data_IF_644856192675
#
_entry.id   IF_644856192675
#
_cell.length_a   1.000
_cell.length_b   1.000
_cell.length_c   1.000
_cell.angle_alpha   90.00
_cell.angle_beta   90.00
_cell.angle_gamma   90.00
#
_symmetry.space_group_name_H-M   'P 1'
#
loop_
_entity.id
_entity.type
_entity.pdbx_description
1 polymer ?
#
# COMPACT_ATOMS: atom_id res chain seq x y z
N UNK A 1 3.57 21.76 12.84
CA UNK A 1 2.39 21.22 11.74
C UNK A 1 1.67 21.19 10.99
N UNK A 2 0.73 22.56 11.72
CA UNK A 2 0.04 22.78 10.73
C UNK A 2 0.90 23.41 9.37
N UNK A 3 1.72 24.30 9.42
CA UNK A 3 2.47 24.72 8.38
C UNK A 3 3.40 23.89 7.58
N UNK A 4 3.70 22.77 8.35
CA UNK A 4 4.37 21.59 7.94
C UNK A 4 3.48 20.93 6.97
N UNK A 5 2.27 20.60 7.31
CA UNK A 5 1.30 19.58 6.74
C UNK A 5 0.34 20.48 5.36
N UNK A 6 -0.14 21.81 5.56
CA UNK A 6 -0.46 22.69 4.95
C UNK A 6 -0.24 23.17 3.54
N UNK A 7 1.07 23.27 3.51
CA UNK A 7 1.92 24.19 2.46
C UNK A 7 1.74 23.89 1.21
N UNK A 8 1.82 21.95 0.73
CA UNK A 8 1.28 21.58 -0.74
C UNK A 8 0.09 22.10 -1.12
N UNK A 9 -1.12 21.84 0.09
CA UNK A 9 -2.53 22.28 -0.54
C UNK A 9 -2.12 23.52 -0.66
N UNK A 10 -1.78 24.51 0.01
CA UNK A 10 -1.96 25.61 -0.20
C UNK A 10 -1.11 26.05 -1.10
N UNK A 11 -0.36 25.59 -1.97
CA UNK A 11 0.65 25.77 -3.18
C UNK A 11 -0.43 25.71 -4.21
N UNK A 12 -1.32 24.51 -4.32
CA UNK A 12 -2.43 23.83 -5.03
C UNK A 12 -3.08 24.95 -5.26
N UNK A 13 -3.76 25.37 -4.24
CA UNK A 13 -4.94 26.68 -4.14
C UNK A 13 -4.03 27.61 -4.75
N UNK A 14 -2.96 28.15 -4.60
CA UNK A 14 -2.43 29.77 -4.78
C UNK A 14 -2.60 29.78 -6.56
N UNK A 15 -1.56 28.44 -6.95
CA UNK A 15 -1.55 28.36 -8.32
C UNK A 15 -2.48 28.10 -9.20
N UNK A 16 -2.97 28.80 -9.97
CA UNK A 16 -4.20 28.51 -11.23
C UNK A 16 -4.06 27.27 -11.89
N UNK A 17 -5.29 27.37 -12.16
CA UNK A 17 -5.81 25.66 -12.32
C UNK A 17 -5.19 25.36 -13.82
N UNK A 18 -4.97 26.58 -15.03
CA UNK A 18 -4.26 26.55 -15.98
C UNK A 18 -2.58 26.49 -16.09
N UNK A 19 -1.52 26.45 -14.98
CA UNK A 19 -0.78 26.41 -14.57
C UNK A 19 0.09 25.32 -14.06
N UNK A 20 -0.59 24.65 -13.47
CA UNK A 20 -0.42 23.15 -13.10
C UNK A 20 -1.24 22.24 -13.33
N UNK A 21 -0.73 21.08 -13.49
CA UNK A 21 -1.23 19.75 -13.86
C UNK A 21 -2.44 19.50 -12.81
N UNK A 22 -3.64 18.49 -13.47
CA UNK A 22 -4.70 18.18 -13.05
C UNK A 22 -4.33 17.57 -11.73
N UNK A 23 -5.11 17.27 -10.98
CA UNK A 23 -5.01 17.26 -9.42
C UNK A 23 -5.81 15.54 -10.02
N UNK A 24 -5.33 14.61 -9.91
CA UNK A 24 -5.75 13.48 -10.40
C UNK A 24 -6.34 12.46 -9.13
N UNK A 25 -7.60 11.78 -9.18
CA UNK A 25 -8.44 11.25 -8.35
C UNK A 25 -9.32 11.99 -7.74
N UNK A 26 -9.87 13.33 -8.58
CA UNK A 26 -10.27 14.44 -8.12
C UNK A 26 -11.76 14.34 -9.54
N UNK A 27 -13.05 14.71 -9.41
CA UNK A 27 -14.09 14.82 -10.33
C UNK A 27 -13.65 16.84 -10.97
N UNK A 28 -13.00 17.31 -9.81
CA UNK A 28 -13.25 18.65 -10.35
C UNK A 28 -11.64 19.23 -9.84
N UNK A 29 -10.60 18.69 -9.81
CA UNK A 29 -9.56 19.37 -10.03
C UNK A 29 -8.86 20.05 -8.66
N UNK A 30 -8.87 19.12 -7.41
CA UNK A 30 -9.47 19.64 -6.06
C UNK A 30 -8.46 19.03 -5.60
N UNK A 31 -7.47 19.55 -4.64
CA UNK A 31 -7.20 18.95 -3.61
C UNK A 31 -7.91 18.14 -2.30
N UNK A 32 -8.87 19.66 -2.07
CA UNK A 32 -9.57 19.40 -0.89
C UNK A 32 -10.68 17.98 -1.08
N UNK A 33 -10.98 18.39 -2.37
CA UNK A 33 -11.85 16.80 -3.05
C UNK A 33 -10.81 16.01 -2.73
N UNK A 34 -10.15 15.29 -2.98
CA UNK A 34 -9.00 14.29 -2.48
C UNK A 34 -9.06 14.26 -0.99
N UNK A 35 -8.71 15.30 -0.49
CA UNK A 35 -8.60 15.42 1.09
C UNK A 35 -10.22 14.69 2.14
N UNK A 36 -10.72 15.38 1.45
CA UNK A 36 -12.08 14.78 2.34
C UNK A 36 -12.88 13.95 1.58
N UNK A 37 -13.14 13.16 0.31
CA UNK A 37 -13.68 12.79 -0.61
C UNK A 37 -13.33 11.64 -0.26
N UNK A 38 -12.35 11.14 -2.04
CA UNK A 38 -12.10 9.61 -2.18
C UNK A 38 -10.64 9.36 -1.04
N UNK A 39 -9.84 10.20 -0.49
CA UNK A 39 -8.28 10.04 0.24
C UNK A 39 -9.16 10.30 1.69
N UNK A 40 -10.41 10.62 2.07
CA UNK A 40 -10.63 11.09 3.23
C UNK A 40 -12.01 9.98 3.65
N UNK A 41 -13.05 10.79 3.87
CA UNK A 41 -13.88 9.61 4.58
C UNK A 41 -14.32 8.86 3.25
N UNK A 42 -14.36 8.98 1.97
CA UNK A 42 -14.73 7.82 0.96
C UNK A 42 -14.20 6.36 1.69
N UNK A 43 -12.79 6.58 2.12
CA UNK A 43 -12.10 5.68 2.46
C UNK A 43 -12.73 4.45 3.72
N UNK A 44 -13.33 5.56 4.63
CA UNK A 44 -13.92 4.96 5.79
C UNK A 44 -15.24 4.56 5.11
N UNK A 45 -15.89 5.22 4.31
CA UNK A 45 -17.71 4.63 4.02
C UNK A 45 -16.67 3.38 3.36
N UNK A 46 -16.27 3.50 1.81
CA UNK A 46 -16.10 2.76 0.68
C UNK A 46 -17.13 3.69 -0.01
N UNK A 47 -17.36 4.31 -0.06
CA UNK A 47 -18.19 5.36 -0.87
C UNK A 47 -16.97 6.63 -1.83
N UNK A 48 -16.14 5.92 -2.50
CA UNK A 48 -15.20 6.37 -3.52
C UNK A 48 -15.14 7.05 -4.77
N UNK A 49 -15.69 7.98 -5.40
CA UNK A 49 -16.18 8.44 -6.62
C UNK A 49 -15.10 8.29 -7.43
N UNK A 50 -14.80 7.66 -8.67
CA UNK A 50 -13.59 7.51 -9.28
C UNK A 50 -12.74 6.27 -9.00
N UNK A 51 -13.08 5.31 -7.91
CA UNK A 51 -12.30 4.47 -7.51
C UNK A 51 -13.02 2.70 -8.03
N UNK A 52 -11.45 2.39 -7.88
CA UNK A 52 -12.36 0.47 -7.67
C UNK A 52 -12.35 -0.17 -6.89
N UNK A 53 -12.90 0.63 -6.08
CA UNK A 53 -13.01 0.27 -4.44
C UNK A 53 -14.37 -0.52 -4.52
N UNK A 54 -15.26 -0.54 -5.28
CA UNK A 54 -16.55 -1.57 -5.06
C UNK A 54 -16.43 -2.20 -5.55
N UNK A 55 -15.82 -2.96 -6.14
CA UNK A 55 -16.15 -4.50 -6.76
C UNK A 55 -14.79 -5.48 -6.16
N UNK A 56 -14.05 -4.83 -5.60
CA UNK A 56 -12.33 -5.50 -4.97
C UNK A 56 -12.58 -5.99 -4.15
N UNK A 57 -13.26 -6.18 -2.78
CA UNK A 57 -13.59 -6.37 -1.67
C UNK A 57 -11.91 -6.74 -1.11
N UNK A 58 -11.58 -5.53 -0.70
CA UNK A 58 -10.54 -4.87 0.01
C UNK A 58 -9.67 -5.55 1.42
N UNK A 59 -10.35 -6.62 2.02
CA UNK A 59 -10.04 -7.35 3.32
C UNK A 59 -11.14 -6.98 4.17
N UNK A 60 -11.15 -7.40 5.12
CA UNK A 60 -12.65 -7.89 6.25
C UNK A 60 -11.99 -6.52 6.99
N UNK A 61 -12.94 -5.73 7.34
CA UNK A 61 -13.17 -4.59 8.07
C UNK A 61 -13.60 -4.95 9.48
N UNK A 62 -12.63 -4.60 10.64
CA UNK A 62 -12.77 -4.75 11.72
C UNK A 62 -11.69 -4.55 12.74
N UNK A 63 -11.98 -4.83 13.89
CA UNK A 63 -10.67 -4.24 15.18
C UNK A 63 -9.78 -5.43 14.64
N UNK A 64 -10.24 -6.35 14.58
CA UNK A 64 -9.44 -7.27 13.98
C UNK A 64 -8.23 -7.42 12.99
N UNK A 65 -8.50 -6.63 11.90
CA UNK A 65 -8.18 -6.84 11.09
C UNK A 65 -6.57 -6.38 11.01
N UNK A 66 -5.62 -5.80 11.93
CA UNK A 66 -4.46 -6.00 12.01
C UNK A 66 -3.99 -7.08 12.44
N UNK A 67 -4.46 -7.96 13.13
CA UNK A 67 -4.16 -9.05 13.90
C UNK A 67 -4.44 -10.68 12.83
N UNK A 68 -5.00 -10.25 12.16
CA UNK A 68 -5.52 -11.19 10.81
C UNK A 68 -4.77 -11.72 9.79
N UNK A 69 -4.56 -12.53 9.00
CA UNK A 69 -4.03 -13.71 8.16
C UNK A 69 -3.02 -12.42 7.22
N UNK A 70 -3.63 -11.34 6.94
CA UNK A 70 -2.92 -10.38 5.80
C UNK A 70 -2.02 -9.50 6.37
N UNK A 71 -2.42 -9.01 7.30
CA UNK A 71 -1.95 -7.47 7.63
C UNK A 71 -1.31 -8.19 9.05
N UNK A 72 -1.53 -8.99 9.59
CA UNK A 72 -0.95 -9.55 11.07
C UNK A 72 0.78 -9.37 10.80
N UNK A 73 1.05 -10.15 9.58
CA UNK A 73 2.56 -10.19 9.68
C UNK A 73 3.68 -8.83 8.78
N UNK A 74 2.24 -8.24 8.41
CA UNK A 74 3.31 -6.61 8.17
C UNK A 74 3.43 -5.64 9.04
N UNK A 75 2.47 -5.61 10.46
CA UNK A 75 2.71 -4.62 11.03
C UNK A 75 2.95 -5.33 12.61
N UNK A 76 1.71 -6.40 12.97
CA UNK A 76 1.69 -6.13 14.09
C UNK A 76 2.66 -7.17 14.95
N UNK A 77 3.51 -7.51 14.99
CA UNK A 77 4.35 -8.42 15.91
C UNK A 77 4.79 -7.39 17.05
N UNK A 78 5.02 -6.34 16.89
CA UNK A 78 4.76 -5.46 18.61
C UNK A 78 3.89 -4.74 18.89
N UNK A 79 2.72 -4.30 18.08
CA UNK A 79 1.61 -3.95 18.57
C UNK A 79 0.81 -4.26 19.27
N UNK A 80 0.58 -5.50 20.05
CA UNK A 80 0.26 -6.24 21.65
C UNK A 80 1.05 -5.66 22.39
N UNK A 81 2.23 -5.51 22.24
CA UNK A 81 3.72 -4.94 23.33
C UNK A 81 3.31 -3.64 23.61
N UNK A 82 2.93 -2.64 21.96
CA UNK A 82 3.20 -1.56 22.11
C UNK A 82 1.54 -1.03 23.16
N UNK A 83 0.83 -1.74 23.39
CA UNK A 83 -1.24 -1.29 23.55
C UNK A 83 -0.79 -1.80 25.47
N UNK A 84 0.30 -2.86 25.61
CA UNK A 84 -0.13 -3.13 26.76
C UNK A 84 1.04 -1.89 27.57
N UNK A 85 2.18 -1.68 27.00
CA UNK A 85 3.13 -0.68 27.43
C UNK A 85 2.80 0.57 27.31
N UNK A 86 1.85 1.07 26.52
CA UNK A 86 0.94 2.29 26.52
C UNK A 86 0.36 2.71 27.58
N UNK A 87 -0.54 1.40 28.14
CA UNK A 87 -1.26 1.48 29.71
C UNK A 87 -0.27 1.34 30.59
N UNK A 88 0.64 0.43 30.69
CA UNK A 88 1.53 0.08 31.93
C UNK A 88 2.15 1.37 32.21
N UNK A 89 3.01 2.59 31.02
CA UNK A 89 3.41 3.63 30.93
C UNK A 89 3.06 4.80 31.70
N UNK A 90 1.44 4.70 31.08
CA UNK A 90 0.73 5.84 31.57
C UNK A 90 0.51 5.55 33.28
N UNK A 91 0.18 4.06 33.25
CA UNK A 91 -0.23 3.87 34.93
C UNK A 91 1.49 4.46 35.89
N UNK A 92 2.67 4.31 35.35
CA UNK A 92 3.52 4.37 35.84
C UNK A 92 4.04 5.94 35.83
N UNK A 93 3.70 6.93 34.91
CA UNK A 93 3.75 8.36 35.16
C UNK A 93 2.50 9.21 36.06
N UNK A 94 1.59 8.08 36.43
CA UNK A 94 0.21 8.26 36.99
C UNK A 94 0.11 9.86 36.58
N UNK A 95 -0.21 10.83 37.22
CA UNK A 95 -1.03 12.44 37.72
C UNK A 95 0.22 13.21 37.07
N UNK A 96 1.48 12.94 36.87
CA UNK A 96 2.14 13.77 36.15
C UNK A 96 1.60 14.93 34.87
N UNK A 97 2.25 16.83 35.40
CA UNK A 97 1.35 17.38 34.04
C UNK A 97 1.94 16.73 32.82
N UNK A 98 0.99 17.47 32.30
CA UNK A 98 0.75 17.34 30.47
C UNK A 98 2.24 17.82 30.07
N UNK A 99 3.27 18.42 30.63
CA UNK A 99 4.08 19.18 30.20
C UNK A 99 5.35 18.15 30.69
N UNK A 100 5.02 16.95 31.51
CA UNK A 100 6.11 16.13 32.06
C UNK A 100 6.31 15.55 30.14
N UNK A 101 7.39 15.38 29.68
CA UNK A 101 7.56 14.96 28.66
C UNK A 101 7.70 13.35 28.00
N UNK A 102 7.32 12.64 29.27
CA UNK A 102 7.68 10.72 29.42
C UNK A 102 5.60 11.22 28.76
N UNK A 103 5.17 11.63 29.82
CA UNK A 103 3.62 11.69 29.84
C UNK A 103 3.28 12.71 28.38
N UNK A 104 3.42 13.30 27.87
CA UNK A 104 3.47 14.36 26.91
C UNK A 104 3.66 12.92 25.47
N UNK A 105 4.50 12.24 25.39
CA UNK A 105 5.14 11.37 24.79
C UNK A 105 4.03 10.17 24.61
N UNK A 106 3.88 9.38 25.43
CA UNK A 106 3.09 8.56 25.59
C UNK A 106 1.86 8.91 25.03
N UNK A 107 1.20 10.28 25.32
CA UNK A 107 0.02 10.24 24.87
C UNK A 107 -0.02 10.61 23.34
N UNK A 108 1.05 11.35 22.42
CA UNK A 108 1.08 11.83 21.37
C UNK A 108 1.03 10.63 20.70
N UNK A 109 1.92 9.71 21.00
CA UNK A 109 2.86 8.06 19.85
C UNK A 109 1.29 7.40 20.62
N UNK A 110 0.57 7.05 21.48
CA UNK A 110 -0.06 6.35 21.57
C UNK A 110 -1.88 6.84 21.33
N UNK A 111 -2.34 8.17 21.28
CA UNK A 111 -3.23 8.90 20.46
C UNK A 111 -2.75 8.38 18.45
N UNK A 112 -1.54 8.87 18.22
CA UNK A 112 -1.79 8.14 17.11
C UNK A 112 -1.71 7.07 16.55
N UNK A 113 -1.12 5.81 17.58
CA UNK A 113 -1.42 4.39 17.55
C UNK A 113 -2.94 3.73 16.84
N UNK A 114 -3.67 4.46 17.92
CA UNK A 114 -4.80 4.11 17.90
C UNK A 114 -5.59 4.73 16.91
N UNK A 115 -5.51 6.04 17.02
CA UNK A 115 -6.20 6.68 15.44
C UNK A 115 -6.03 5.71 14.38
N UNK A 116 -4.49 6.10 13.68
CA UNK A 116 -4.64 5.37 12.89
C UNK A 116 -4.74 3.82 12.43
N UNK A 117 -4.42 2.94 13.68
CA UNK A 117 -4.79 1.41 13.73
C UNK A 117 -6.23 1.99 13.60
N UNK A 118 -7.07 2.49 14.10
CA UNK A 118 -8.55 2.13 14.11
C UNK A 118 -9.21 2.57 12.74
N UNK A 119 -8.56 3.85 12.22
CA UNK A 119 -8.79 3.97 10.60
C UNK A 119 -8.66 3.07 9.92
N UNK A 120 -7.20 2.30 9.93
CA UNK A 120 -7.30 1.62 8.75
C UNK A 120 -7.99 0.07 9.31
N UNK A 121 -8.47 -0.51 10.77
CA UNK A 121 -8.86 -1.38 11.04
C UNK A 121 -10.26 -0.96 10.44
N UNK A 122 -11.15 0.23 10.38
CA UNK A 122 -12.08 0.64 9.98
C UNK A 122 -12.66 0.94 8.80
N UNK A 123 -11.98 0.99 7.94
CA UNK A 123 -11.85 1.67 6.56
C UNK A 123 -12.32 0.75 5.94
N UNK A 124 -13.35 0.62 5.02
CA UNK A 124 -14.19 0.26 3.94
C UNK A 124 -13.64 0.12 2.78
N UNK A 125 -13.22 1.44 2.13
CA UNK A 125 -12.81 1.45 0.75
C UNK A 125 -11.18 0.67 0.29
N UNK A 126 -10.60 0.99 -0.89
CA UNK A 126 -9.34 0.13 -1.02
C UNK A 126 -8.44 0.53 0.31
N UNK A 127 -7.65 -0.39 0.29
CA UNK A 127 -7.28 -0.87 1.50
C UNK A 127 -5.95 -1.20 1.05
N UNK A 128 -4.30 -0.84 1.48
CA UNK A 128 -3.12 -2.17 1.03
C UNK A 128 -2.18 -2.10 2.34
N UNK A 129 -1.98 -3.51 2.94
CA UNK A 129 -0.95 -3.98 3.37
C UNK A 129 0.26 -2.89 3.91
N UNK A 130 0.80 -2.25 2.96
CA UNK A 130 1.56 -1.31 2.94
C UNK A 130 1.30 -0.38 4.21
N UNK A 131 -0.09 -0.05 4.20
CA UNK A 131 -0.56 1.31 4.96
C UNK A 131 0.11 1.38 5.62
N UNK A 132 0.29 0.69 6.49
CA UNK A 132 0.48 -0.22 7.68
C UNK A 132 1.88 0.15 8.57
N UNK A 133 2.71 0.70 7.76
CA UNK A 133 4.00 1.19 7.89
C UNK A 133 3.57 2.77 8.39
N UNK A 134 2.75 3.38 8.61
CA UNK A 134 2.40 4.58 9.33
C UNK A 134 2.29 4.42 10.82
N UNK A 135 1.98 2.74 11.54
CA UNK A 135 2.22 2.42 12.67
C UNK A 135 3.34 2.83 13.23
N UNK A 136 4.40 1.91 12.94
CA UNK A 136 5.43 1.46 13.07
C UNK A 136 6.47 2.51 13.98
N UNK A 137 6.48 3.92 13.25
CA UNK A 137 7.30 5.01 14.66
C UNK A 137 6.18 5.17 16.05
N UNK A 138 5.36 4.75 15.78
CA UNK A 138 3.77 5.36 16.82
C UNK A 138 4.09 3.78 17.66
N UNK A 139 4.24 2.71 17.25
CA UNK A 139 4.54 1.15 17.69
C UNK A 139 5.99 1.30 18.68
N UNK A 140 6.99 1.59 18.05
CA UNK A 140 8.53 2.06 17.98
C UNK A 140 8.45 3.18 19.26
N UNK A 141 7.99 3.75 19.36
CA UNK A 141 8.05 4.94 20.36
C UNK A 141 7.08 5.17 21.72
N UNK A 142 5.92 3.78 21.74
CA UNK A 142 5.54 3.72 22.78
C UNK A 142 6.28 2.27 23.49
N UNK A 143 6.70 1.41 22.45
CA UNK A 143 7.47 0.06 22.85
C UNK A 143 8.74 0.46 23.79
N UNK A 144 8.98 1.49 23.08
CA UNK A 144 10.36 2.04 23.73
C UNK A 144 10.43 3.46 25.45
N UNK A 145 9.40 4.07 25.08
CA UNK A 145 8.94 4.55 26.31
C UNK A 145 8.30 4.37 27.49
N UNK A 146 7.54 2.90 27.25
CA UNK A 146 6.50 2.00 28.12
C UNK A 146 7.88 1.02 28.65
N UNK A 147 7.94 0.68 28.02
CA UNK A 147 9.39 -0.36 28.58
C UNK A 147 10.64 0.35 29.29
N UNK A 148 11.35 1.71 28.94
CA UNK A 148 11.99 2.64 29.36
C UNK A 148 11.49 3.34 30.81
N UNK A 149 10.40 3.44 30.92
CA UNK A 149 9.54 3.73 32.36
C UNK A 149 9.26 2.77 33.08
N UNK A 150 9.37 1.24 32.76
CA UNK A 150 8.97 -0.01 33.62
C UNK A 150 9.89 -0.35 33.68
N UNK A 151 11.37 -0.23 33.30
CA UNK A 151 12.79 -1.22 33.13
C UNK A 151 13.53 -0.36 34.63
N UNK A 152 13.23 0.75 35.12
CA UNK A 152 14.10 1.41 36.37
C UNK A 152 13.35 0.71 37.33
N UNK A 153 12.02 0.67 37.29
CA UNK A 153 10.81 0.05 37.89
C UNK A 153 10.83 -1.37 38.71
N UNK A 154 11.82 -2.72 37.66
CA UNK A 154 12.38 -3.76 37.79
C UNK A 154 12.20 -4.35 39.38
N UNK A 155 12.41 -3.05 40.06
CA UNK A 155 12.38 -3.68 41.35
C UNK A 155 11.33 -4.06 41.93
N UNK A 156 9.89 -3.32 41.90
CA UNK A 156 9.23 -3.42 41.78
C UNK A 156 7.80 -5.14 41.34
N UNK A 157 7.37 -5.84 41.83
CA UNK A 157 6.60 -6.95 41.36
C UNK A 157 5.75 -6.51 39.95
N UNK A 158 4.99 -5.69 39.95
CA UNK A 158 4.42 -5.41 39.25
C UNK A 158 5.02 -5.13 37.76
N UNK A 159 5.98 -4.34 37.89
CA UNK A 159 6.86 -4.06 36.70
C UNK A 159 7.58 -5.38 35.66
N UNK A 160 7.31 -5.58 36.79
CA UNK A 160 8.33 -7.36 36.56
C UNK A 160 7.40 -8.25 35.57
N UNK A 161 6.76 -7.92 36.36
CA UNK A 161 5.03 -8.90 35.86
C UNK A 161 4.36 -8.60 34.37
N UNK A 162 4.45 -7.28 34.14
CA UNK A 162 4.25 -6.44 33.06
C UNK A 162 5.16 -6.64 31.94
N UNK A 163 6.33 -6.70 32.21
CA UNK A 163 7.45 -6.71 31.20
C UNK A 163 7.66 -8.22 30.90
N UNK A 164 7.80 -9.49 32.14
CA UNK A 164 7.34 -10.39 31.79
C UNK A 164 6.55 -11.21 30.90
N UNK A 165 5.34 -10.47 31.25
CA UNK A 165 3.74 -11.09 30.73
C UNK A 165 4.25 -10.19 28.80
N UNK A 166 4.69 -9.11 28.78
CA UNK A 166 4.54 -8.26 27.78
C UNK A 166 5.50 -8.96 26.65
N UNK A 167 6.89 -9.59 26.91
CA UNK A 167 7.81 -10.58 26.21
C UNK A 167 7.13 -11.69 25.51
N UNK A 168 6.40 -12.78 26.79
CA UNK A 168 6.15 -13.82 26.16
C UNK A 168 4.82 -13.40 25.65
N UNK A 169 3.87 -12.92 25.81
CA UNK A 169 2.92 -12.50 24.62
C UNK A 169 3.48 -11.81 23.40
N UNK A 170 5.06 -11.31 23.43
CA UNK A 170 5.54 -10.98 22.39
C UNK A 170 6.10 -12.28 21.73
N UNK A 171 6.61 -13.08 22.29
CA UNK A 171 7.19 -14.19 21.76
C UNK A 171 5.97 -15.12 21.04
N UNK A 172 4.92 -15.39 21.84
CA UNK A 172 3.70 -16.14 21.64
C UNK A 172 2.83 -15.63 20.30
N UNK A 173 2.69 -14.29 19.96
CA UNK A 173 2.28 -13.61 18.94
C UNK A 173 3.39 -13.79 17.55
N UNK A 174 4.44 -13.60 17.73
CA UNK A 174 5.58 -13.55 16.95
C UNK A 174 5.77 -15.35 16.48
N UNK A 175 5.43 -16.49 17.58
CA UNK A 175 4.90 -17.66 16.74
C UNK A 175 3.85 -17.86 15.95
N UNK A 176 2.72 -17.33 16.62
CA UNK A 176 1.01 -17.25 15.73
C UNK A 176 1.97 -16.89 14.36
N UNK A 177 2.45 -15.80 14.34
CA UNK A 177 3.21 -14.84 12.72
C UNK A 177 3.62 -16.04 11.93
N UNK A 178 4.70 -16.32 12.35
CA UNK A 178 5.81 -16.89 11.84
C UNK A 178 5.19 -18.81 11.36
N UNK A 179 4.62 -18.99 12.20
CA UNK A 179 3.89 -19.93 11.77
C UNK A 179 2.51 -20.13 10.37
N UNK A 180 2.18 -19.37 10.23
CA UNK A 180 1.65 -18.62 9.11
C UNK A 180 2.14 -19.13 7.96
N UNK A 181 3.40 -18.99 7.80
CA UNK A 181 4.36 -19.28 6.92
C UNK A 181 4.99 -20.30 7.51
N UNK A 182 4.99 -21.52 7.49
CA UNK A 182 5.53 -22.73 8.12
C UNK A 182 7.10 -23.09 7.49
N UNK A 183 7.05 -23.23 6.25
CA UNK A 183 7.78 -23.57 5.46
C UNK A 183 9.23 -22.35 5.89
N UNK A 184 9.11 -20.75 5.78
CA UNK A 184 9.82 -19.89 5.45
C UNK A 184 10.57 -20.12 7.26
N UNK A 185 12.05 -20.61 6.88
CA UNK A 185 12.95 -20.58 7.86
C UNK A 185 12.40 -21.17 9.07
N UNK A 186 12.09 -22.36 9.56
CA UNK A 186 11.89 -22.71 9.85
C UNK A 186 11.67 -23.07 12.12
N UNK A 187 13.09 -23.05 12.16
CA UNK A 187 13.65 -22.67 13.45
C UNK A 187 13.55 -21.23 13.86
N UNK A 188 13.22 -20.07 13.20
CA UNK A 188 12.54 -19.02 14.04
C UNK A 188 11.86 -18.90 14.71
N UNK A 189 10.65 -19.41 14.40
CA UNK A 189 9.33 -19.27 15.49
C UNK A 189 9.94 -20.07 16.82
N UNK A 190 10.35 -21.44 16.58
CA UNK A 190 11.00 -21.79 18.03
C UNK A 190 12.20 -21.17 18.67
N UNK A 191 12.75 -20.68 17.99
CA UNK A 191 14.11 -19.52 18.37
C UNK A 191 13.27 -18.79 19.25
N UNK A 192 13.06 -17.55 18.19
CA UNK A 192 11.78 -16.29 19.32
C UNK A 192 11.13 -16.98 20.40
N UNK A 193 10.50 -17.84 20.32
CA UNK A 193 9.37 -18.29 21.39
C UNK A 193 10.11 -18.46 22.58
N UNK A 194 11.30 -19.16 22.74
CA UNK A 194 11.72 -20.34 23.26
C UNK A 194 12.61 -18.70 24.00
N UNK A 195 13.12 -17.64 23.13
CA UNK A 195 13.75 -17.00 23.47
C UNK A 195 13.07 -15.61 24.62
N UNK A 196 11.70 -15.57 24.17
CA UNK A 196 10.80 -15.00 24.66
C UNK A 196 10.36 -15.71 26.12
N UNK A 197 10.24 -16.85 26.26
CA UNK A 197 9.69 -17.70 27.44
C UNK A 197 10.97 -17.26 28.42
N UNK A 198 12.33 -17.77 28.09
CA UNK A 198 13.31 -17.90 29.17
C UNK A 198 14.00 -16.14 29.19
N UNK A 199 13.57 -15.80 28.33
CA UNK A 199 13.90 -13.75 29.29
C UNK A 199 12.51 -13.31 29.75
N UNK A 200 11.64 -13.78 29.66
CA UNK A 200 10.44 -13.48 30.92
C UNK A 200 10.28 -14.40 31.65
N UNK A 201 10.59 -15.74 31.70
CA UNK A 201 11.33 -16.36 33.61
C UNK A 201 12.26 -15.90 34.12
N UNK A 202 13.12 -15.15 33.23
CA UNK A 202 14.42 -13.98 34.19
C UNK A 202 14.07 -12.84 34.15
N UNK A 203 13.28 -12.44 33.51
CA UNK A 203 12.40 -11.29 34.15
C UNK A 203 11.65 -10.74 35.61
N UNK A 204 11.16 -12.03 35.56
CA UNK A 204 10.58 -12.31 36.72
C UNK A 204 11.91 -12.24 38.31
N UNK A 205 12.62 -12.82 38.01
CA UNK A 205 14.23 -12.56 38.48
C UNK A 205 15.19 -11.59 38.52
N UNK A 206 14.80 -10.71 37.58
CA UNK A 206 15.93 -9.60 37.24
C UNK A 206 16.87 -8.93 37.90
N UNK A 207 16.08 -8.59 38.96
CA UNK A 207 16.29 -7.27 40.52
C UNK A 207 17.25 -8.23 40.91
N UNK A 208 17.66 -9.30 41.20
CA UNK A 208 18.71 -10.61 41.82
C UNK A 208 19.63 -11.12 40.87
N UNK A 209 19.51 -10.73 39.83
CA UNK A 209 20.66 -10.72 38.84
C UNK A 209 22.07 -9.86 38.98
N UNK A 210 23.16 -10.76 39.00
CA UNK A 210 24.54 -10.04 38.71
C UNK A 210 24.38 -8.95 37.08
N UNK A 211 25.28 -8.51 37.03
CA UNK A 211 24.90 -7.05 35.66
C UNK A 211 25.48 -8.09 34.32
N UNK A 212 26.55 -9.11 34.43
CA UNK A 212 26.54 -9.73 32.80
C UNK A 212 25.06 -10.96 32.90
N UNK A 213 24.36 -11.28 33.47
CA UNK A 213 22.93 -12.14 33.62
C UNK A 213 22.38 -11.03 32.89
N UNK A 214 21.96 -9.85 33.84
CA UNK A 214 20.83 -8.77 32.94
C UNK A 214 20.79 -8.78 31.42
N UNK A 215 22.29 -8.66 30.92
CA UNK A 215 22.77 -8.40 29.75
C UNK A 215 22.36 -9.69 28.74
N UNK A 216 22.58 -10.83 29.18
CA UNK A 216 21.59 -12.03 28.89
C UNK A 216 19.94 -11.95 28.83
N UNK A 217 19.12 -11.53 29.76
CA UNK A 217 17.92 -10.67 29.47
C UNK A 217 17.88 -10.31 28.88
N UNK A 218 18.06 -9.21 28.21
CA UNK A 218 18.25 -7.98 27.99
C UNK A 218 18.13 -8.56 26.09
N UNK A 219 19.04 -9.37 25.78
CA UNK A 219 19.83 -9.71 24.93
C UNK A 219 18.73 -11.05 24.01
N UNK A 220 18.40 -11.87 25.70
CA UNK A 220 16.75 -12.34 24.69
C UNK A 220 15.67 -11.95 24.39
N UNK A 221 15.48 -11.39 24.97
CA UNK A 221 14.59 -10.04 25.22
C UNK A 221 14.44 -8.97 23.91
N UNK A 222 15.36 -8.83 23.03
CA UNK A 222 15.68 -8.15 22.26
C UNK A 222 15.51 -9.49 20.56
N UNK A 223 15.63 -10.77 20.98
CA UNK A 223 16.04 -11.63 19.98
C UNK A 223 14.45 -11.60 20.08
N UNK A 224 14.06 -12.09 21.24
CA UNK A 224 12.28 -11.91 21.21
C UNK A 224 11.39 -11.07 20.70
N UNK A 225 11.88 -9.69 20.87
CA UNK A 225 10.36 -9.00 20.28
C UNK A 225 11.39 -8.24 18.63
N UNK A 226 12.17 -8.61 18.02
CA UNK A 226 12.63 -8.21 16.60
C UNK A 226 13.31 -9.46 16.09
N UNK A 227 13.47 -10.56 16.21
CA UNK A 227 13.84 -11.91 15.29
C UNK A 227 13.06 -12.41 14.21
N UNK A 228 11.60 -12.33 14.63
CA UNK A 228 10.90 -12.27 13.44
C UNK A 228 10.68 -11.07 12.70
N UNK A 229 10.27 -9.80 12.89
CA UNK A 229 10.52 -8.69 12.07
C UNK A 229 11.61 -8.85 11.13
N UNK A 230 12.75 -8.92 12.02
CA UNK A 230 14.08 -8.91 11.50
C UNK A 230 14.23 -9.96 9.89
N UNK A 231 13.64 -11.23 10.36
CA UNK A 231 13.62 -12.37 9.15
C UNK A 231 13.21 -11.73 7.95
N UNK A 232 11.40 -11.59 8.62
CA UNK A 232 10.86 -10.82 7.45
C UNK A 232 11.77 -9.66 6.61
N UNK A 233 12.02 -8.51 7.20
CA UNK A 233 12.75 -7.85 6.81
C UNK A 233 13.90 -7.84 6.28
N UNK A 234 15.07 -8.97 6.43
CA UNK A 234 15.80 -9.81 5.69
C UNK A 234 15.17 -10.58 4.18
N UNK A 235 14.11 -11.10 4.52
CA UNK A 235 13.60 -11.56 3.14
C UNK A 235 12.74 -10.60 2.52
N UNK A 236 12.59 -9.95 2.39
CA UNK A 236 12.08 -8.78 1.69
C UNK A 236 13.12 -8.01 0.89
N UNK A 237 14.14 -7.64 1.64
CA UNK A 237 15.40 -7.44 1.43
C UNK A 237 16.29 -8.13 0.02
N UNK A 238 16.38 -9.24 0.26
CA UNK A 238 16.73 -10.64 -0.53
C UNK A 238 15.89 -10.25 -2.01
N UNK A 239 14.94 -9.88 -2.15
CA UNK A 239 14.44 -10.42 -3.58
C UNK A 239 14.06 -9.08 -4.30
N UNK A 240 13.91 -8.53 -5.31
CA UNK A 240 13.59 -7.88 -6.32
C UNK A 240 12.30 -8.17 -6.31
N UNK A 241 11.26 -7.29 -6.08
CA UNK A 241 9.79 -6.64 -5.95
C UNK A 241 9.36 -5.75 -7.28
N UNK A 242 8.18 -6.14 -7.80
CA UNK A 242 7.92 -5.81 -8.69
C UNK A 242 6.02 -5.75 -8.53
N UNK A 243 5.91 -4.83 -9.78
CA UNK A 243 4.40 -4.31 -9.46
C UNK A 243 3.59 -2.71 -8.77
N UNK A 244 2.47 -2.75 -7.94
CA UNK A 244 2.30 -1.64 -7.53
C UNK A 244 1.84 -2.01 -5.69
N UNK A 245 1.51 -3.23 -5.66
CA UNK A 245 1.39 -3.78 -4.03
C UNK A 245 2.24 -4.47 -3.94
N UNK A 246 3.25 -3.64 -2.93
CA UNK A 246 4.43 -4.47 -1.77
C UNK A 246 3.90 -5.24 -0.64
N UNK A 247 4.29 -6.32 -0.06
CA UNK A 247 4.03 -6.77 1.06
C UNK A 247 5.42 -7.35 1.54
N UNK A 248 5.83 -7.25 3.06
CA UNK A 248 7.10 -8.01 3.43
C UNK A 248 6.85 -9.55 3.72
N UNK A 249 8.10 -9.96 3.83
CA UNK A 249 8.43 -11.34 4.55
C UNK A 249 7.75 -12.52 3.35
N UNK A 250 7.97 -13.67 3.21
CA UNK A 250 7.67 -15.16 2.15
C UNK A 250 6.63 -14.90 1.80
N UNK A 251 5.96 -14.76 0.27
CA UNK A 251 4.77 -14.87 -0.23
C UNK A 251 4.38 -16.09 -0.14
N UNK A 252 3.41 -16.19 0.78
CA UNK A 252 2.45 -17.80 1.01
C UNK A 252 0.75 -16.92 1.38
N UNK A 253 0.25 -15.30 2.03
CA UNK A 253 -0.83 -15.10 2.58
C UNK A 253 -1.30 -14.06 1.40
N UNK A 254 -0.81 -13.12 0.79
CA UNK A 254 -1.19 -12.16 -0.32
C UNK A 254 -2.61 -12.34 -0.57
N UNK A 255 -3.70 -12.16 -0.54
CA UNK A 255 -4.52 -12.38 -1.22
C UNK A 255 -4.84 -11.36 -2.40
N UNK A 256 -4.44 -10.72 -2.42
CA UNK A 256 -4.30 -9.23 -3.65
C UNK A 256 -2.66 -8.75 -4.35
N UNK A 257 -1.73 -10.15 -4.26
CA UNK A 257 -0.52 -9.69 -4.74
C UNK A 257 0.06 -10.95 -4.72
N UNK A 258 0.59 -11.61 -5.82
CA UNK A 258 1.63 -13.05 -6.24
C UNK A 258 1.18 -14.00 -5.87
N UNK A 259 0.53 -14.64 -6.21
CA UNK A 259 -0.18 -15.60 -6.22
C UNK A 259 1.10 -16.64 -6.93
N UNK A 260 2.36 -17.79 -6.46
CA UNK A 260 3.29 -17.92 -7.47
C UNK A 260 2.88 -18.56 -8.62
N UNK A 261 3.26 -18.20 -10.00
CA UNK A 261 3.11 -18.85 -10.99
C UNK A 261 3.20 -20.28 -10.47
N UNK A 262 1.63 -21.11 -11.08
CA UNK A 262 1.68 -22.50 -10.83
C UNK A 262 2.28 -22.72 -12.39
N UNK A 263 3.14 -23.74 -12.33
CA UNK A 263 3.51 -24.59 -14.09
C UNK A 263 2.35 -24.94 -14.68
N UNK A 264 1.76 -24.20 -16.24
CA UNK A 264 1.07 -24.58 -17.09
C UNK A 264 1.01 -26.20 -16.85
N UNK A 265 -0.35 -26.30 -16.85
CA UNK A 265 -0.45 -27.81 -16.91
C UNK A 265 -2.32 -27.79 -16.32
N UNK A 266 -2.91 -27.39 -15.51
CA UNK A 266 -4.20 -27.82 -14.91
C UNK A 266 -4.83 -26.56 -14.92
N UNK A 267 -6.00 -26.17 -15.95
CA UNK A 267 -7.27 -25.71 -15.94
C UNK A 267 -8.19 -25.83 -14.73
N UNK A 268 -8.49 -25.06 -14.21
CA UNK A 268 -9.75 -25.07 -13.31
C UNK A 268 -11.23 -24.98 -14.10
N UNK A 269 -11.70 -25.82 -13.70
CA UNK A 269 -13.43 -25.72 -14.31
C UNK A 269 -13.61 -24.35 -13.91
N UNK A 270 -14.81 -23.85 -15.41
CA UNK A 270 -15.56 -22.97 -14.51
C UNK A 270 -16.38 -22.94 -13.62
N UNK A 271 -16.54 -21.95 -12.43
CA UNK A 271 -17.97 -21.62 -11.56
C UNK A 271 -18.71 -20.52 -12.43
N UNK A 272 -19.98 -21.00 -12.59
CA UNK A 272 -20.68 -19.99 -12.98
C UNK A 272 -20.96 -19.21 -12.14
N UNK A 273 -20.73 -17.65 -12.29
CA UNK A 273 -20.97 -16.85 -11.47
C UNK A 273 -19.64 -15.58 -11.58
N UNK A 274 -18.54 -15.63 -11.45
CA UNK A 274 -17.46 -15.12 -11.61
C UNK A 274 -16.82 -14.27 -12.53
N UNK A 275 -17.62 -13.44 -13.62
CA UNK A 275 -17.86 -12.69 -14.75
C UNK A 275 -17.15 -10.95 -14.31
N UNK A 276 -15.70 -11.01 -13.67
CA UNK A 276 -15.27 -9.76 -13.36
C UNK A 276 -13.34 -9.35 -14.63
N UNK A 277 -13.73 -8.12 -14.54
CA UNK A 277 -12.69 -8.15 -15.47
C UNK A 277 -11.23 -8.51 -14.56
N UNK A 278 -10.70 -9.57 -15.37
CA UNK A 278 -8.99 -9.58 -15.33
C UNK A 278 -8.55 -8.98 -14.67
N UNK A 279 -8.00 -10.03 -13.29
CA UNK A 279 -7.17 -10.14 -12.60
C UNK A 279 -6.25 -11.54 -13.09
N UNK A 280 -5.24 -10.91 -13.74
CA UNK A 280 -4.51 -12.11 -14.10
C UNK A 280 -2.67 -11.48 -13.36
N UNK A 281 -2.28 -12.10 -12.23
CA UNK A 281 -1.25 -11.95 -11.29
C UNK A 281 -0.17 -12.68 -12.20
N UNK A 282 0.83 -11.59 -12.40
CA UNK A 282 1.69 -12.25 -13.23
C UNK A 282 2.33 -12.68 -14.46
N UNK A 283 1.66 -12.24 -15.31
CA UNK A 283 1.81 -12.72 -16.38
C UNK A 283 2.02 -11.16 -17.45
N UNK A 284 2.75 -10.87 -18.09
CA UNK A 284 2.75 -9.11 -18.68
C UNK A 284 1.58 -9.38 -19.87
N UNK A 285 0.30 -8.29 -19.39
CA UNK A 285 -0.08 -8.22 -19.94
C UNK A 285 -0.48 -6.97 -20.86
N UNK A 286 -0.30 -7.28 -22.53
CA UNK A 286 0.18 -6.63 -23.62
C UNK A 286 -0.44 -4.95 -23.16
N UNK A 287 -1.93 -5.15 -22.52
CA UNK A 287 -3.33 -4.17 -21.94
C UNK A 287 -2.84 -3.06 -20.74
N UNK A 288 -1.66 -4.32 -19.64
CA UNK A 288 -2.01 -3.59 -18.38
C UNK A 288 -3.32 -3.86 -17.69
N UNK A 289 -3.06 -3.80 -15.78
CA UNK A 289 -4.30 -4.27 -14.92
C UNK A 289 -4.17 -3.03 -14.32
N UNK A 290 -5.13 -2.96 -13.26
CA UNK A 290 -5.21 -2.58 -12.73
C UNK A 290 -4.06 -2.24 -11.18
N UNK A 291 -3.18 -3.23 -11.23
CA UNK A 291 -2.33 -3.44 -10.37
C UNK A 291 -0.75 -3.80 -10.92
N UNK A 292 -0.54 -3.90 -12.35
CA UNK A 292 0.16 -3.98 -13.26
C UNK A 292 0.36 -3.24 -14.65
N UNK A 293 1.66 -2.59 -15.09
CA UNK A 293 2.12 -1.78 -16.08
C UNK A 293 1.93 -2.60 -17.23
N UNK A 294 1.19 -2.45 -18.57
CA UNK A 294 1.38 -2.83 -19.67
C UNK A 294 3.06 -3.61 -19.88
N UNK A 295 2.75 -4.51 -20.63
CA UNK A 295 4.23 -5.10 -21.42
C UNK A 295 4.00 -5.29 -22.18
N UNK A 296 4.33 -4.31 -23.67
CA UNK A 296 4.16 -4.20 -24.92
C UNK A 296 5.31 -4.92 -25.59
N UNK A 297 5.01 -5.74 -26.49
CA UNK A 297 6.15 -6.21 -27.37
C UNK A 297 7.07 -5.22 -28.21
N UNK A 298 7.73 -6.07 -28.83
CA UNK A 298 8.84 -5.16 -29.24
C UNK A 298 8.53 -4.50 -30.63
N UNK A 299 7.28 -5.21 -31.32
CA UNK A 299 6.38 -5.03 -32.85
C UNK A 299 5.92 -3.29 -32.30
N UNK A 300 5.24 -3.65 -30.90
CA UNK A 300 4.26 -2.56 -30.29
C UNK A 300 5.02 -1.48 -30.36
N UNK A 301 6.13 -1.59 -29.79
CA UNK A 301 7.05 -0.65 -29.21
C UNK A 301 7.61 0.01 -30.86
N UNK A 302 8.30 -0.88 -31.46
CA UNK A 302 8.20 -0.29 -32.65
C UNK A 302 7.45 0.58 -33.52
N UNK A 303 6.55 0.11 -33.77
CA UNK A 303 5.19 0.83 -34.28
C UNK A 303 5.15 2.53 -33.75
N UNK A 304 4.99 2.17 -31.96
CA UNK A 304 4.73 3.57 -31.30
C UNK A 304 6.27 4.39 -31.32
N UNK A 305 7.29 4.17 -31.83
CA UNK A 305 8.83 5.03 -31.88
C UNK A 305 8.66 5.41 -33.43
N UNK A 306 7.53 4.96 -34.33
CA UNK A 306 7.58 5.16 -35.64
C UNK A 306 7.15 6.78 -35.71
N UNK A 307 8.40 8.00 -36.23
CA UNK A 307 8.45 9.22 -36.18
C UNK A 307 7.50 9.91 -34.86
N UNK A 308 8.18 9.17 -33.57
CA UNK A 308 8.19 9.88 -32.17
C UNK A 308 8.70 11.21 -31.66
N UNK A 309 9.56 11.48 -32.33
CA UNK A 309 9.89 12.58 -32.15
C UNK A 309 9.12 14.20 -33.37
N UNK A 310 8.45 13.96 -34.02
CA UNK A 310 7.28 14.73 -34.20
C UNK A 310 5.90 14.80 -33.46
N UNK A 311 6.24 14.31 -32.43
CA UNK A 311 4.86 14.10 -31.42
C UNK A 311 5.07 14.63 -29.92
N UNK A 312 4.40 15.25 -28.97
CA UNK A 312 4.90 15.39 -27.50
C UNK A 312 4.85 14.61 -26.98
N UNK A 313 3.51 13.43 -27.27
CA UNK A 313 3.17 12.08 -26.91
C UNK A 313 2.92 10.92 -27.70
N UNK A 314 3.89 9.85 -28.32
CA UNK A 314 3.62 8.42 -29.22
C UNK A 314 2.73 7.76 -29.09
N UNK A 315 1.87 8.49 -28.08
CA UNK A 315 0.49 7.52 -27.62
C UNK A 315 0.01 7.89 -26.32
N UNK A 316 -1.40 7.93 -26.96
CA UNK A 316 -2.25 7.94 -25.05
C UNK A 316 -3.31 6.86 -25.35
N UNK A 317 -3.51 6.37 -23.70
CA UNK A 317 -4.07 5.08 -23.14
C UNK A 317 -4.64 5.94 -21.91
N UNK A 318 -6.11 4.62 -22.23
CA UNK A 318 -6.67 4.82 -20.82
C UNK A 318 -5.84 4.64 -19.41
N UNK A 319 -5.80 5.12 -18.12
CA UNK A 319 -5.16 4.79 -16.65
C UNK A 319 -3.59 4.57 -17.16
N UNK A 320 -3.12 4.87 -16.04
CA UNK A 320 -1.66 4.92 -15.80
C UNK A 320 -0.88 4.13 -15.59
N UNK A 321 -1.79 2.85 -15.54
CA UNK A 321 -1.24 1.38 -15.51
C UNK A 321 -0.98 0.91 -17.11
N UNK A 322 -2.32 1.77 -17.87
CA UNK A 322 -1.70 1.14 -19.55
C UNK A 322 -1.05 1.96 -19.96
N UNK A 323 -0.76 3.20 -19.37
CA UNK A 323 0.39 3.83 -20.02
C UNK A 323 1.70 4.08 -19.86
N UNK A 324 1.92 3.71 -18.88
CA UNK A 324 3.13 3.10 -18.06
C UNK A 324 3.92 2.25 -18.70
N UNK A 325 3.25 1.31 -19.66
CA UNK A 325 4.61 0.25 -19.68
C UNK A 325 4.46 0.95 -20.95
N UNK A 326 4.06 1.34 -22.08
CA UNK A 326 4.20 2.03 -23.17
C UNK A 326 5.46 2.72 -23.00
N UNK A 327 4.86 3.85 -21.89
CA UNK A 327 5.95 4.71 -21.91
C UNK A 327 7.84 4.17 -21.31
N UNK A 328 7.54 3.35 -20.85
CA UNK A 328 9.33 2.72 -20.37
C UNK A 328 9.30 2.05 -21.58
N UNK A 329 8.87 1.33 -22.39
CA UNK A 329 9.18 0.53 -23.14
C UNK A 329 9.80 1.58 -24.46
N UNK A 330 9.12 2.02 -24.61
CA UNK A 330 9.64 3.22 -25.83
C UNK A 330 10.18 4.24 -25.68
N UNK A 331 9.91 4.99 -24.64
CA UNK A 331 11.32 5.46 -23.37
C UNK A 331 10.66 6.89 -24.11
N UNK A 332 9.56 6.65 -24.58
CA UNK A 332 8.87 8.56 -25.20
C UNK A 332 7.92 8.53 -24.01
N UNK A 333 7.19 10.04 -24.08
CA UNK A 333 6.02 10.46 -23.03
C UNK A 333 5.01 9.80 -23.84
N UNK A 334 4.20 9.33 -23.01
CA UNK A 334 2.56 8.28 -23.18
C UNK A 334 1.69 8.94 -22.00
N UNK A 335 0.71 9.91 -22.90
CA UNK A 335 -0.48 10.47 -21.93
C UNK A 335 -1.27 9.45 -21.36
N UNK A 336 -1.63 9.53 -20.25
CA UNK A 336 -2.77 8.80 -19.35
C UNK A 336 -3.88 9.48 -19.21
N UNK A 337 -5.25 8.69 -20.22
CA UNK A 337 -5.99 9.17 -20.33
C UNK A 337 -6.79 9.15 -19.28
N UNK A 338 -7.59 9.94 -18.23
CA UNK A 338 -8.38 9.65 -16.94
C UNK A 338 -7.73 9.05 -16.03
N UNK A 339 -6.37 9.21 -15.84
CA UNK A 339 -5.72 8.87 -14.49
C UNK A 339 -5.72 7.76 -14.06
N UNK A 340 -5.60 7.18 -13.32
CA UNK A 340 -5.38 5.83 -12.81
C UNK A 340 -5.85 4.54 -13.22
N UNK A 341 -7.55 4.73 -13.38
CA UNK A 341 -8.24 4.22 -14.07
C UNK A 341 -9.04 4.55 -15.09
N UNK A 342 -9.01 5.50 -15.72
CA UNK A 342 -9.97 6.00 -16.97
C UNK A 342 -10.82 6.88 -15.84
N UNK A 343 -10.80 7.24 -14.40
CA UNK A 343 -12.28 7.95 -14.14
C UNK A 343 -12.10 9.18 -13.74
N UNK A 344 -10.74 10.01 -13.85
CA UNK A 344 -10.29 11.79 -13.88
C UNK A 344 -11.17 12.05 -14.93
N UNK A 345 -11.97 13.38 -14.95
CA UNK A 345 -12.23 14.08 -15.68
C UNK A 345 -11.02 15.06 -16.96
N UNK A 346 -9.96 14.49 -16.77
CA UNK A 346 -8.85 14.64 -17.65
C UNK A 346 -7.66 13.95 -18.87
N UNK A 347 -7.95 14.45 -19.99
CA UNK A 347 -8.30 15.60 -20.62
C UNK A 347 -9.53 15.02 -20.82
N UNK A 348 -10.27 16.09 -20.82
CA UNK A 348 -11.56 16.36 -21.36
C UNK A 348 -12.04 15.88 -23.12
N UNK A 349 -12.64 15.45 -23.44
CA UNK A 349 -13.03 15.20 -24.60
C UNK A 349 -12.51 16.63 -25.83
N UNK A 350 -13.06 17.95 -25.62
CA UNK A 350 -12.63 19.12 -26.00
C UNK A 350 -11.28 19.33 -26.14
N UNK A 351 -10.69 19.12 -25.07
CA UNK A 351 -9.02 19.58 -24.98
C UNK A 351 -8.28 18.46 -25.58
N UNK A 352 -8.78 16.50 -25.79
CA UNK A 352 -8.03 15.89 -26.44
C UNK A 352 -8.50 16.12 -28.14
N UNK A 353 -9.23 16.44 -28.56
CA UNK A 353 -9.54 16.57 -30.09
C UNK A 353 -8.43 18.03 -30.01
N UNK A 354 -8.24 19.43 -29.31
CA UNK A 354 -7.71 20.20 -29.85
C UNK A 354 -5.88 19.06 -29.65
N UNK A 355 -5.24 18.80 -29.08
CA UNK A 355 -4.65 18.11 -28.67
C UNK A 355 -3.81 17.03 -30.21
N UNK A 356 -5.04 16.48 -30.58
CA UNK A 356 -5.18 15.80 -31.90
C UNK A 356 -4.68 16.72 -33.22
N UNK A 357 -6.09 17.64 -32.48
CA UNK A 357 -6.12 18.80 -34.11
C UNK A 357 -4.70 19.63 -33.88
N UNK A 358 -3.82 19.80 -32.99
CA UNK A 358 -2.54 20.19 -33.10
C UNK A 358 -1.06 19.54 -33.17
N UNK A 359 -1.53 17.92 -33.45
CA UNK A 359 -0.74 17.05 -34.13
C UNK A 359 0.26 16.70 -32.64
N UNK A 360 0.03 16.85 -30.99
CA UNK A 360 0.76 16.49 -30.43
C UNK A 360 0.24 14.93 -29.80
N UNK A 361 -0.34 13.89 -30.51
CA UNK A 361 -0.61 12.78 -30.24
C UNK A 361 -0.58 12.04 -31.77
N UNK A 362 0.38 10.87 -31.74
CA UNK A 362 0.62 10.27 -32.81
C UNK A 362 -0.65 8.75 -32.25
N UNK A 363 -0.24 7.94 -31.45
CA UNK A 363 -1.33 6.95 -31.60
C UNK A 363 -2.35 7.29 -30.44
N UNK A 364 -3.41 6.37 -30.53
CA UNK A 364 -4.00 5.99 -29.14
C UNK A 364 -4.38 4.62 -28.96
N UNK A 365 -3.93 3.89 -28.28
CA UNK A 365 -4.01 2.33 -27.56
C UNK A 365 -5.39 2.29 -27.39
N UNK A 366 -5.85 1.58 -27.79
CA UNK A 366 -7.24 0.84 -28.15
C UNK A 366 -7.68 0.08 -26.63
N UNK A 367 -8.60 0.29 -25.99
CA UNK A 367 -8.97 -0.39 -24.53
C UNK A 367 -8.90 0.02 -23.10
N UNK A 368 -8.96 -0.10 -22.51
CA UNK A 368 -9.46 -0.02 -20.97
C UNK A 368 -8.71 -0.83 -19.83
N UNK A 369 -7.79 0.05 -18.73
CA UNK A 369 -7.44 -1.13 -17.36
C UNK A 369 -8.23 -0.58 -16.55
N UNK A 370 -9.13 -1.38 -16.14
CA UNK A 370 -10.43 -1.48 -15.52
C UNK A 370 -11.58 -0.45 -15.69
N UNK A 371 -12.49 -0.63 -15.31
CA UNK A 371 -13.59 0.17 -15.60
C UNK A 371 -14.45 1.06 -14.21
N UNK A 372 -14.09 2.15 -14.10
CA UNK A 372 -15.10 2.57 -12.36
C UNK A 372 -16.19 2.56 -12.45
N UNK A 373 -17.12 2.58 -11.74
CA UNK A 373 -18.80 2.45 -11.71
C UNK A 373 -19.22 3.94 -11.59
N UNK A 374 -18.33 4.83 -10.87
CA UNK A 374 -18.63 5.65 -10.82
C UNK A 374 -17.68 7.02 -11.43
N UNK A 375 -17.69 8.09 -11.19
CA UNK A 375 -16.61 9.41 -11.99
C UNK A 375 -17.10 9.77 -13.26
N UNK A 376 -16.30 10.07 -13.66
CA UNK A 376 -16.37 10.79 -15.34
C UNK A 376 -16.13 9.75 -16.14
N UNK A 377 -17.27 9.99 -17.39
CA UNK A 377 -17.28 9.32 -18.74
C UNK A 377 -16.36 9.97 -19.78
N UNK A 378 -15.16 10.62 -19.69
CA UNK A 378 -14.35 11.54 -20.86
C UNK A 378 -13.62 10.90 -21.39
N UNK A 379 -12.84 9.68 -20.66
CA UNK A 379 -12.00 8.52 -21.37
C UNK A 379 -12.91 7.68 -22.48
N UNK A 380 -14.32 7.36 -21.77
CA UNK A 380 -15.26 6.22 -22.94
C UNK A 380 -15.58 7.15 -23.71
N UNK A 381 -15.83 8.75 -23.57
CA UNK A 381 -16.05 9.40 -25.17
C UNK A 381 -14.84 9.54 -26.12
N UNK A 382 -14.08 9.68 -25.32
CA UNK A 382 -12.60 9.99 -25.97
C UNK A 382 -12.25 8.78 -26.85
N UNK A 383 -12.12 7.56 -26.01
CA UNK A 383 -12.77 6.19 -26.77
C UNK A 383 -13.34 5.91 -28.40
N UNK A 384 -14.28 6.68 -28.14
CA UNK A 384 -15.84 6.54 -28.69
C UNK A 384 -15.42 7.40 -29.61
N UNK A 385 -15.28 8.60 -29.86
CA UNK A 385 -14.35 9.64 -30.51
C UNK A 385 -13.58 8.88 -31.70
N UNK A 386 -12.45 8.31 -30.90
CA UNK A 386 -11.04 7.53 -31.84
C UNK A 386 -11.65 6.51 -32.37
N UNK A 387 -12.48 5.98 -32.12
CA UNK A 387 -12.91 4.86 -32.51
C UNK A 387 -13.79 5.08 -33.90
N UNK A 388 -14.36 6.50 -33.81
CA UNK A 388 -15.49 6.76 -35.03
C UNK A 388 -14.69 7.23 -36.38
N UNK A 389 -13.64 8.09 -35.76
CA UNK A 389 -12.85 9.01 -36.37
C UNK A 389 -11.45 8.71 -36.96
N UNK A 390 -10.63 7.63 -36.54
CA UNK A 390 -9.43 7.24 -37.32
C UNK A 390 -9.51 5.86 -37.23
N UNK A 391 -8.26 5.53 -37.87
CA UNK A 391 -7.76 4.25 -38.88
C UNK A 391 -7.69 3.44 -37.58
N UNK A 392 -8.18 2.13 -37.51
CA UNK A 392 -7.59 1.33 -36.41
C UNK A 392 -6.61 0.27 -37.35
N UNK A 393 -4.97 -0.18 -36.55
CA UNK A 393 -4.49 -1.68 -36.80
C UNK A 393 -4.19 -2.21 -35.78
N UNK A 394 -4.18 -3.40 -35.56
CA UNK A 394 -3.58 -4.94 -34.46
C UNK A 394 -1.98 -5.25 -34.97
N UNK A 395 -1.32 -4.41 -33.52
CA UNK A 395 -0.68 -4.95 -34.06
C UNK A 395 0.02 -6.25 -32.57
N UNK A 396 0.62 -7.15 -32.76
CA UNK A 396 0.23 -8.02 -31.79
C UNK A 396 -0.40 -7.94 -30.79
N UNK A 397 -1.94 -8.20 -31.26
CA UNK A 397 -2.92 -7.96 -29.69
C UNK A 397 -3.43 -6.84 -29.83
N UNK A 398 -2.91 -5.77 -29.63
CA UNK A 398 -3.16 -4.26 -29.47
C UNK A 398 -3.58 -3.84 -30.54
N UNK A 399 -4.98 -3.24 -30.18
CA UNK A 399 -5.39 -2.38 -31.25
C UNK A 399 -4.71 -1.28 -30.76
N UNK A 400 -4.41 -0.18 -32.12
CA UNK A 400 -3.47 1.07 -32.02
C UNK A 400 -4.40 1.58 -33.51
N UNK A 401 -4.82 3.15 -33.00
CA UNK A 401 -5.68 4.18 -33.83
C UNK A 401 -4.59 5.54 -33.93
N UNK A 402 -4.24 5.59 -35.64
CA UNK A 402 -3.45 6.64 -35.56
C UNK A 402 -4.02 7.58 -36.06
N UNK A 403 -3.57 8.93 -35.24
CA UNK A 403 -4.88 10.14 -34.70
C UNK A 403 -3.97 11.39 -35.80
N UNK A 404 -3.36 10.50 -36.67
CA UNK A 404 -2.37 11.69 -37.64
C UNK A 404 -2.89 11.46 -39.00
N UNK A 405 -3.95 10.58 -38.81
CA UNK A 405 -4.86 10.21 -40.33
C UNK A 405 -6.43 9.98 -39.69
N UNK A 406 -7.19 10.82 -40.72
CA UNK A 406 -8.48 10.79 -40.20
C UNK A 406 -9.43 10.00 -41.02
N UNK A 407 -10.40 9.22 -40.90
CA UNK A 407 -11.33 8.42 -41.40
C UNK A 407 -11.36 9.51 -42.22
N UNK A 408 -11.68 9.59 -43.90
CA UNK A 408 -13.12 10.08 -45.15
C UNK A 408 -14.36 9.45 -44.59
#
# INVERSE_FOLDING_TARGET
MVVAGGWWVLVVELVPADWRPYIGGSQTNSVWELIWGYNGLGRLTGDETGSVGGTMGWGETGLGRMFDAEIGGQISWLLPAALVLAVAGLVAVGRRPRTDPARAGLLVWTTWLLATGLTFSLMAGIFHAYYTVALAPAIAAVVGIGGGLLWPRRGSWWARLVLAGTLAGTGVWSWVLLTRTPSFVPWVAPLVLAAALLGALALLGVHRLPRPLVGVVVALGTLAALGGPAAYAVDTASAPHTGSIVTAGPTGISRFGNAPARPAGTAPQPHPGAGGPGFTPGGGSTRGSLVGASDPSAQVVAALRGNASSFTWVAAAIGSQSAAGYQLATGDPVMAVGGFNGSDPSPTLAEFQQYVAAGDIHWFVGGSVGRSSSGSSSSADIQDWVAQNYPASTVDGVTLYDLSRRID
#
